data_IF_343824663483
#
_entry.id   IF_343824663483
#
_cell.length_a   1.000
_cell.length_b   1.000
_cell.length_c   1.000
_cell.angle_alpha   90.00
_cell.angle_beta   90.00
_cell.angle_gamma   90.00
#
_symmetry.space_group_name_H-M   'P 1'
#
loop_
_entity.id
_entity.type
_entity.pdbx_description
1 polymer ?
#
# COMPACT_ATOMS: atom_id res chain seq x y z
N UNK A 1 -10.76 -16.14 28.86
CA UNK A 1 -11.36 -15.89 27.79
C UNK A 1 -12.61 -14.75 28.12
N UNK A 2 -12.11 -13.29 28.29
CA UNK A 2 -13.36 -12.26 28.50
C UNK A 2 -13.52 -11.78 26.96
N UNK A 3 -14.85 -11.01 26.93
CA UNK A 3 -15.76 -10.50 25.99
C UNK A 3 -16.38 -10.94 25.21
N UNK A 4 -16.25 -10.54 24.00
CA UNK A 4 -17.46 -11.21 22.91
C UNK A 4 -17.58 -12.17 22.56
N UNK A 5 -15.99 -12.92 22.44
CA UNK A 5 -16.15 -14.88 22.33
C UNK A 5 -16.50 -15.56 23.16
N UNK A 6 -16.76 -15.40 24.62
CA UNK A 6 -17.22 -16.02 25.48
C UNK A 6 -18.31 -15.69 25.37
N UNK A 7 -19.77 -14.75 24.73
CA UNK A 7 -20.77 -14.98 24.22
C UNK A 7 -21.32 -15.39 23.43
N UNK A 8 -20.50 -15.52 22.53
CA UNK A 8 -20.64 -16.15 21.09
C UNK A 8 -20.32 -17.27 21.13
N UNK A 9 -19.18 -18.24 22.00
CA UNK A 9 -19.33 -19.50 22.62
C UNK A 9 -20.43 -19.63 23.51
N UNK A 10 -21.88 -18.93 24.06
CA UNK A 10 -22.77 -19.41 25.10
C UNK A 10 -22.64 -18.69 26.34
N UNK A 11 -21.84 -18.25 26.31
CA UNK A 11 -22.07 -17.40 28.13
C UNK A 11 -22.85 -16.40 28.42
N UNK A 12 -23.51 -15.94 29.40
CA UNK A 12 -24.43 -15.02 29.61
C UNK A 12 -24.16 -13.46 29.32
N UNK A 13 -25.11 -12.73 28.97
CA UNK A 13 -24.78 -11.54 28.75
C UNK A 13 -25.08 -11.00 29.88
N UNK A 14 -24.47 -9.60 30.27
CA UNK A 14 -25.04 -8.94 31.46
C UNK A 14 -26.10 -8.61 31.58
N UNK A 15 -27.16 -8.50 32.52
CA UNK A 15 -28.38 -7.94 32.64
C UNK A 15 -28.79 -6.76 33.13
N UNK A 16 -27.51 -5.66 33.92
CA UNK A 16 -27.83 -4.78 34.15
C UNK A 16 -26.75 -3.30 33.05
N UNK A 17 -27.57 -3.12 33.44
CA UNK A 17 -26.83 -1.25 32.74
C UNK A 17 -25.33 -1.35 32.38
N UNK A 18 -24.79 -1.52 34.10
CA UNK A 18 -23.51 -1.09 34.69
C UNK A 18 -22.69 -1.97 33.50
N UNK A 19 -22.95 -3.26 33.59
CA UNK A 19 -22.81 -4.55 32.73
C UNK A 19 -22.64 -3.96 31.07
N UNK A 20 -23.35 -3.73 30.69
CA UNK A 20 -24.03 -4.18 29.50
C UNK A 20 -22.87 -2.63 28.77
N UNK A 21 -22.82 -1.60 29.90
CA UNK A 21 -21.23 -0.43 29.33
C UNK A 21 -20.06 -1.14 29.83
N UNK A 22 -19.44 -1.82 30.93
CA UNK A 22 -18.43 -2.28 30.75
C UNK A 22 -17.98 -3.29 29.42
N UNK A 23 -19.24 -4.17 29.07
CA UNK A 23 -19.02 -5.13 28.10
C UNK A 23 -18.79 -4.17 26.78
N UNK A 24 -19.80 -3.29 26.52
CA UNK A 24 -19.62 -2.48 25.28
C UNK A 24 -17.86 -1.81 24.86
N UNK A 25 -17.59 -1.41 26.23
CA UNK A 25 -15.69 -0.70 26.76
C UNK A 25 -14.76 -1.90 26.22
N UNK A 26 -14.84 -3.60 26.50
CA UNK A 26 -14.44 -4.13 26.71
C UNK A 26 -14.22 -4.56 24.96
N UNK A 27 -15.53 -4.38 24.48
CA UNK A 27 -16.02 -4.91 22.54
C UNK A 27 -14.97 -3.46 21.96
N UNK A 28 -15.13 -2.33 22.61
CA UNK A 28 -14.18 -1.63 21.59
C UNK A 28 -12.72 -1.08 21.82
N UNK A 29 -12.69 -1.85 22.94
CA UNK A 29 -10.98 -2.06 23.26
C UNK A 29 -10.52 -3.34 22.46
N UNK A 30 -11.01 -4.17 22.12
CA UNK A 30 -10.96 -5.39 21.26
C UNK A 30 -10.88 -5.13 19.97
N UNK A 31 -12.03 -4.78 19.67
CA UNK A 31 -11.87 -4.31 17.73
C UNK A 31 -10.32 -3.11 17.60
N UNK A 32 -9.92 -2.31 18.38
CA UNK A 32 -8.82 -1.66 18.62
C UNK A 32 -8.07 -2.03 18.75
N UNK A 33 -7.44 -2.42 19.30
CA UNK A 33 -6.69 -3.94 19.07
C UNK A 33 -6.40 -4.60 18.22
N UNK A 34 -7.48 -5.24 17.53
CA UNK A 34 -7.70 -6.12 16.30
C UNK A 34 -6.94 -5.23 15.01
N UNK A 35 -7.82 -3.76 14.92
CA UNK A 35 -7.43 -2.89 13.74
C UNK A 35 -6.26 -2.67 13.44
N UNK A 36 -5.47 -2.19 14.78
CA UNK A 36 -3.80 -2.39 14.97
C UNK A 36 -3.39 -3.71 14.16
N UNK A 37 -3.49 -5.00 14.76
CA UNK A 37 -2.91 -5.93 14.21
C UNK A 37 -3.46 -6.09 12.91
N UNK A 38 -4.55 -5.71 12.15
CA UNK A 38 -4.88 -5.56 10.95
C UNK A 38 -3.53 -4.95 10.48
N UNK A 39 -3.61 -3.65 10.67
CA UNK A 39 -2.88 -2.70 9.98
C UNK A 39 -1.11 -2.74 10.09
N UNK A 40 -0.93 -3.56 11.27
CA UNK A 40 0.59 -3.99 11.00
C UNK A 40 0.74 -5.04 9.99
N UNK A 41 -0.69 -6.36 10.13
CA UNK A 41 0.02 -7.20 9.15
C UNK A 41 -0.58 -6.83 7.56
N UNK A 42 -1.61 -5.41 7.88
CA UNK A 42 -1.58 -5.00 6.27
C UNK A 42 -0.17 -4.07 6.01
N UNK A 43 0.86 -4.31 6.81
CA UNK A 43 1.91 -3.19 6.56
C UNK A 43 2.30 -3.40 4.70
N UNK A 44 2.28 -2.00 4.77
CA UNK A 44 2.30 -0.95 3.60
C UNK A 44 2.36 -2.11 2.22
N UNK A 45 1.23 -2.30 2.08
CA UNK A 45 0.87 -2.80 1.02
C UNK A 45 1.03 -2.33 -0.81
N UNK A 46 2.06 -2.02 -0.48
CA UNK A 46 2.23 -1.42 -1.92
C UNK A 46 4.12 -0.89 -1.71
N UNK A 47 4.51 -0.50 -3.05
CA UNK A 47 5.72 0.42 -3.10
C UNK A 47 6.11 1.91 -2.85
N UNK A 48 4.93 2.37 -1.52
CA UNK A 48 4.95 3.52 -1.83
C UNK A 48 5.94 4.53 -0.75
N UNK A 49 6.67 5.35 -1.40
CA UNK A 49 7.73 5.77 -0.59
C UNK A 49 9.07 4.65 -0.08
N UNK A 50 9.02 3.66 -1.13
CA UNK A 50 10.25 3.17 -1.07
C UNK A 50 10.43 3.16 -2.78
N UNK A 51 12.10 3.44 -2.41
CA UNK A 51 12.99 3.37 -3.80
C UNK A 51 13.28 2.52 -4.58
N UNK A 52 13.32 1.52 -6.27
CA UNK A 52 13.19 0.46 -6.24
C UNK A 52 14.23 0.84 -8.18
N UNK A 53 14.90 -0.01 -8.10
CA UNK A 53 15.83 -0.11 -8.81
C UNK A 53 15.64 -1.13 -9.78
N UNK A 54 15.02 -0.85 -11.50
CA UNK A 54 14.85 -1.79 -12.47
C UNK A 54 15.54 -1.88 -13.27
N UNK A 55 16.66 -3.24 -13.45
CA UNK A 55 17.84 -3.21 -13.96
C UNK A 55 17.02 -3.91 -15.43
N UNK A 56 17.53 -3.77 -16.97
CA UNK A 56 16.80 -4.21 -18.19
C UNK A 56 15.53 -3.70 -18.57
N UNK A 57 15.34 -2.34 -17.79
CA UNK A 57 13.75 -1.20 -17.65
C UNK A 57 13.36 -1.48 -19.52
N UNK A 58 14.14 -1.17 -20.00
CA UNK A 58 14.21 -1.41 -21.53
C UNK A 58 13.19 -2.75 -22.11
N UNK A 59 13.46 -3.40 -21.90
CA UNK A 59 13.48 -5.08 -22.09
C UNK A 59 11.55 -5.10 -21.95
N UNK A 60 11.02 -6.50 -22.09
CA UNK A 60 9.74 -6.71 -21.59
C UNK A 60 9.63 -7.19 -20.16
N UNK A 61 9.88 -7.71 -20.05
CA UNK A 61 10.00 -7.98 -18.31
C UNK A 61 10.09 -6.96 -17.81
N UNK A 62 11.22 -6.31 -17.45
CA UNK A 62 11.69 -5.33 -16.97
C UNK A 62 10.50 -4.26 -16.89
N UNK A 63 9.80 -3.81 -17.86
CA UNK A 63 9.02 -2.69 -18.34
C UNK A 63 7.81 -2.59 -17.56
N UNK A 64 7.30 -4.15 -17.47
CA UNK A 64 5.67 -4.84 -17.08
C UNK A 64 6.36 -4.48 -15.29
N UNK A 65 7.74 -4.76 -15.13
CA UNK A 65 7.87 -4.90 -13.82
C UNK A 65 8.04 -3.71 -13.20
N UNK A 66 8.58 -2.45 -14.10
CA UNK A 66 8.78 -1.06 -13.51
C UNK A 66 7.08 -0.54 -13.47
N UNK A 67 6.46 -1.00 -14.73
CA UNK A 67 4.64 -0.66 -14.46
C UNK A 67 4.38 -1.08 -13.52
N UNK A 68 4.58 -2.28 -12.62
CA UNK A 68 3.44 -2.74 -11.86
C UNK A 68 3.79 -1.80 -10.75
N UNK A 69 5.25 -2.02 -10.18
CA UNK A 69 6.07 -1.02 -9.40
C UNK A 69 5.74 0.49 -9.33
N UNK A 70 5.39 0.70 -10.43
CA UNK A 70 4.64 2.53 -10.77
C UNK A 70 3.01 2.75 -9.99
N UNK A 71 2.41 1.75 -10.72
CA UNK A 71 1.42 1.08 -10.16
C UNK A 71 0.67 1.47 -8.17
N UNK A 72 1.82 0.95 -7.73
CA UNK A 72 2.05 0.45 -6.26
C UNK A 72 2.36 1.77 -5.39
N UNK A 73 3.16 2.96 -6.31
CA UNK A 73 3.66 4.50 -5.76
C UNK A 73 5.32 3.91 -5.80
N UNK A 74 6.02 3.09 -5.98
CA UNK A 74 7.37 3.03 -6.06
C UNK A 74 7.82 4.47 -6.59
N UNK A 75 9.28 4.58 -5.99
CA UNK A 75 9.92 5.92 -6.51
C UNK A 75 10.96 4.36 -7.63
N UNK A 76 11.05 4.80 -8.84
CA UNK A 76 11.50 4.00 -9.77
C UNK A 76 13.55 4.93 -10.22
N UNK A 77 14.15 4.01 -10.19
CA UNK A 77 15.11 4.22 -11.14
C UNK A 77 15.31 3.20 -12.23
N UNK A 78 15.51 3.54 -13.55
CA UNK A 78 15.21 2.72 -14.60
C UNK A 78 16.48 2.84 -14.92
N UNK A 79 17.37 1.37 -15.58
CA UNK A 79 18.87 1.09 -15.84
C UNK A 79 18.44 0.07 -17.29
N UNK A 80 18.90 0.68 -18.44
CA UNK A 80 18.94 -0.11 -19.64
C UNK A 80 19.85 0.45 -20.31
N UNK A 81 20.22 -0.26 -21.75
CA UNK A 81 21.26 0.02 -22.45
C UNK A 81 20.60 0.41 -23.68
N UNK A 82 19.49 0.01 -24.09
CA UNK A 82 18.84 0.75 -24.86
C UNK A 82 17.87 1.92 -24.28
N UNK A 83 18.34 2.96 -24.50
CA UNK A 83 18.55 4.16 -24.40
C UNK A 83 16.73 4.77 -24.82
N UNK A 84 15.89 4.36 -26.08
CA UNK A 84 14.57 4.47 -27.01
C UNK A 84 13.82 3.56 -26.32
N UNK A 85 14.21 2.45 -25.67
CA UNK A 85 12.88 1.50 -24.92
C UNK A 85 12.95 1.70 -23.73
N UNK A 86 14.19 1.94 -23.01
CA UNK A 86 13.99 2.64 -21.70
C UNK A 86 13.33 4.24 -21.42
N UNK A 87 13.25 5.31 -22.53
CA UNK A 87 12.30 6.13 -22.56
C UNK A 87 11.02 6.09 -22.80
N UNK A 88 10.66 5.50 -23.37
CA UNK A 88 9.26 4.52 -23.70
C UNK A 88 8.59 3.78 -22.45
N UNK A 89 10.32 3.05 -21.69
CA UNK A 89 8.89 2.73 -20.11
C UNK A 89 8.71 4.10 -19.20
N UNK A 90 10.09 4.59 -19.38
CA UNK A 90 9.66 5.52 -18.39
C UNK A 90 8.14 6.58 -18.41
N UNK A 91 7.57 7.01 -19.62
CA UNK A 91 7.21 7.52 -19.68
C UNK A 91 5.65 6.95 -19.54
N UNK A 92 5.57 5.48 -19.89
CA UNK A 92 4.86 4.56 -19.45
C UNK A 92 4.34 4.42 -17.69
N UNK A 93 5.90 4.35 -17.39
CA UNK A 93 5.86 4.31 -15.79
C UNK A 93 5.35 5.77 -14.98
N UNK A 94 5.01 6.96 -15.87
CA UNK A 94 4.63 8.42 -15.01
C UNK A 94 3.47 8.05 -15.60
N UNK A 95 2.78 7.88 -16.74
CA UNK A 95 1.46 7.83 -17.07
C UNK A 95 0.90 6.80 -15.30
N UNK A 96 1.53 5.42 -15.16
CA UNK A 96 0.84 4.67 -14.17
C UNK A 96 0.78 5.22 -12.58
N UNK A 97 1.67 6.49 -12.46
CA UNK A 97 2.16 6.99 -10.91
C UNK A 97 1.05 7.77 -10.53
N UNK A 98 -0.33 8.11 -11.54
CA UNK A 98 -1.30 9.04 -10.93
C UNK A 98 -0.99 10.49 -10.41
N UNK A 99 0.06 11.03 -10.62
CA UNK A 99 -0.47 12.63 -11.00
C UNK A 99 0.36 13.10 -12.90
N UNK A 100 -0.82 13.03 -13.72
CA UNK A 100 -0.43 14.04 -15.03
C UNK A 100 -0.07 15.48 -14.66
N UNK A 101 1.71 15.89 -15.00
CA UNK A 101 1.67 17.36 -15.22
C UNK A 101 3.31 17.03 -16.91
N UNK A 102 2.62 17.78 -17.76
CA UNK A 102 3.34 17.80 -19.01
C UNK A 102 3.79 19.17 -19.01
N UNK A 103 4.80 19.27 -19.65
CA UNK A 103 5.69 20.36 -20.37
C UNK A 103 7.04 20.11 -21.41
N UNK A 104 6.87 20.15 -22.49
CA UNK A 104 8.11 20.10 -23.24
C UNK A 104 9.36 21.28 -23.36
N UNK A 105 10.23 20.57 -24.68
CA UNK A 105 11.30 21.27 -24.74
C UNK A 105 12.22 21.51 -23.21
N UNK A 106 13.13 20.12 -23.24
CA UNK A 106 14.50 19.81 -23.05
C UNK A 106 14.80 20.59 -21.57
N UNK A 107 14.57 19.14 -20.64
CA UNK A 107 15.48 19.27 -19.57
C UNK A 107 14.71 18.36 -18.92
N UNK A 108 15.63 17.09 -18.10
CA UNK A 108 15.47 16.20 -17.24
C UNK A 108 15.41 16.85 -15.74
N UNK A 109 14.40 16.07 -15.33
CA UNK A 109 14.09 16.28 -13.57
C UNK A 109 13.74 15.35 -12.61
N UNK A 110 14.15 14.85 -11.10
CA UNK A 110 13.51 13.91 -11.01
C UNK A 110 12.01 14.01 -10.66
N UNK A 111 11.19 13.41 -10.77
CA UNK A 111 9.54 13.19 -10.65
C UNK A 111 10.34 13.12 -8.78
N UNK A 112 9.89 13.92 -8.08
CA UNK A 112 9.35 13.90 -6.62
C UNK A 112 7.61 13.92 -6.38
#
# INVERSE_FOLDING_TARGET
>A
MSGILSWLTGGDLPKDVKGCQTAIQELIKERDQMKRRLQELEGDKGFRGKTVLVTGAGGDMGREAALRLASQGANLVLLDLAEDALEATRQLAEAEQGRAAWGGEGKAGVAA
#
